data_IF_602899131734
#
_entry.id   IF_602899131734
#
_cell.length_a   1.000
_cell.length_b   1.000
_cell.length_c   1.000
_cell.angle_alpha   90.00
_cell.angle_beta   90.00
_cell.angle_gamma   90.00
#
_symmetry.space_group_name_H-M   'P 1'
#
loop_
_entity.id
_entity.type
_entity.pdbx_description
1 polymer ?
#
# COMPACT_ATOMS: atom_id res chain seq x y z
N UNK A 1 -7.44 10.69 3.94
CA UNK A 1 -7.94 12.26 5.35
C UNK A 1 -6.05 12.35 5.74
N UNK A 2 -6.13 13.77 5.88
CA UNK A 2 -4.39 13.84 6.50
C UNK A 2 -3.98 13.32 7.62
N UNK A 3 -3.55 12.59 7.59
CA UNK A 3 -2.41 12.04 9.06
C UNK A 3 -1.27 13.62 9.26
N UNK A 4 -2.27 13.92 10.84
CA UNK A 4 -1.69 14.82 11.24
C UNK A 4 -0.37 14.33 12.47
N UNK A 5 0.05 15.79 13.17
CA UNK A 5 1.25 15.33 14.01
C UNK A 5 0.97 14.64 15.70
N UNK A 6 -0.30 14.68 16.01
CA UNK A 6 -0.91 13.41 16.72
C UNK A 6 -0.67 11.81 16.59
N UNK A 7 -0.41 11.70 15.76
CA UNK A 7 -0.45 10.25 15.04
C UNK A 7 1.10 9.78 15.29
N UNK A 8 2.01 10.83 15.78
CA UNK A 8 3.38 10.04 16.09
C UNK A 8 3.61 10.89 17.90
N UNK A 9 2.34 10.86 18.49
CA UNK A 9 1.87 11.03 20.47
C UNK A 9 1.94 9.47 20.62
N UNK A 10 2.23 9.14 22.00
CA UNK A 10 1.93 7.95 22.31
C UNK A 10 0.47 7.81 22.19
N UNK A 11 -0.31 6.98 21.51
CA UNK A 11 -1.80 6.67 21.76
C UNK A 11 -2.22 5.64 22.48
N UNK A 12 -1.30 5.08 23.75
CA UNK A 12 -1.55 4.12 24.85
C UNK A 12 -1.66 2.55 24.30
N UNK A 13 -1.33 2.71 22.85
CA UNK A 13 -2.15 1.45 22.37
C UNK A 13 -1.62 1.09 20.85
N UNK A 14 -1.64 0.13 20.40
CA UNK A 14 -1.36 0.32 18.60
C UNK A 14 -2.08 0.99 17.76
N UNK A 15 -2.16 2.08 16.73
CA UNK A 15 -2.75 2.48 15.81
C UNK A 15 -1.93 2.19 14.39
N UNK A 16 -2.76 1.94 13.31
CA UNK A 16 -2.33 1.89 12.11
C UNK A 16 -2.76 3.31 10.84
N UNK A 17 -2.02 3.48 10.46
CA UNK A 17 -2.76 4.68 9.36
C UNK A 17 -1.87 4.33 8.17
N UNK A 18 -2.91 4.19 7.01
CA UNK A 18 -2.79 3.97 5.63
C UNK A 18 -2.12 5.00 5.05
N UNK A 19 -0.48 4.59 4.19
CA UNK A 19 -0.31 6.00 3.53
C UNK A 19 -0.69 6.27 2.41
N UNK A 20 -1.30 5.54 1.77
CA UNK A 20 -1.72 5.13 0.54
C UNK A 20 -1.03 3.92 -0.33
N UNK A 21 -0.65 3.69 -1.64
CA UNK A 21 -0.26 2.09 -2.21
C UNK A 21 -0.15 1.48 -0.88
N UNK A 22 0.70 0.85 -0.76
CA UNK A 22 1.50 -0.31 0.30
C UNK A 22 1.97 -0.18 2.03
N UNK A 23 1.75 1.29 2.06
CA UNK A 23 2.27 2.20 2.55
C UNK A 23 1.63 1.57 3.78
N UNK A 24 2.14 1.75 4.91
CA UNK A 24 1.84 1.95 6.45
C UNK A 24 2.58 2.56 7.52
N UNK A 25 2.14 3.61 8.17
CA UNK A 25 2.63 3.89 9.57
C UNK A 25 1.76 3.09 10.82
N UNK A 26 2.69 2.75 11.61
CA UNK A 26 2.41 1.89 12.54
C UNK A 26 3.28 2.75 13.69
N UNK A 27 1.98 3.11 14.73
CA UNK A 27 2.20 3.51 16.39
C UNK A 27 1.61 2.58 17.02
N UNK A 28 3.07 1.60 17.70
CA UNK A 28 2.83 0.78 18.76
C UNK A 28 3.32 1.49 19.90
N UNK A 29 2.36 1.94 20.70
CA UNK A 29 2.48 3.09 22.18
C UNK A 29 3.71 4.02 22.03
N UNK A 30 4.18 4.69 21.02
CA UNK A 30 5.16 5.44 20.71
C UNK A 30 6.16 4.71 20.42
N UNK A 31 6.57 3.28 20.09
CA UNK A 31 7.46 3.10 19.09
C UNK A 31 6.95 3.24 17.74
N UNK A 32 7.64 3.94 16.72
CA UNK A 32 6.88 4.38 15.28
C UNK A 32 7.60 3.52 14.27
N UNK A 33 7.28 2.74 13.32
CA UNK A 33 7.70 2.07 12.08
C UNK A 33 6.88 2.72 11.13
N UNK A 34 7.65 2.57 9.88
CA UNK A 34 6.49 2.36 8.66
C UNK A 34 6.64 1.41 7.71
N UNK A 35 5.95 0.40 7.26
CA UNK A 35 5.95 -0.40 6.22
C UNK A 35 5.86 0.53 5.09
N UNK A 36 6.96 -0.51 3.81
CA UNK A 36 6.73 0.01 2.37
C UNK A 36 6.31 1.55 2.44
N UNK A 37 6.63 2.71 2.79
CA UNK A 37 6.45 4.01 2.86
C UNK A 37 6.63 4.39 1.35
N UNK A 38 5.76 4.95 1.09
CA UNK A 38 5.73 5.78 -0.09
C UNK A 38 4.97 7.23 -0.36
N UNK A 39 5.79 7.99 -0.33
CA UNK A 39 5.26 9.80 0.45
C UNK A 39 5.61 10.47 -0.61
N UNK A 40 6.19 10.67 -1.82
CA UNK A 40 6.27 10.72 -2.96
C UNK A 40 7.05 10.22 -4.16
N UNK A 41 7.15 11.17 -5.40
CA UNK A 41 8.15 10.77 -6.35
C UNK A 41 7.86 9.47 -7.23
N UNK A 42 6.58 9.29 -7.17
CA UNK A 42 6.22 7.90 -7.70
C UNK A 42 6.13 8.30 -9.52
N UNK A 43 6.43 7.25 -10.18
CA UNK A 43 6.91 7.51 -11.55
C UNK A 43 5.47 7.20 -12.79
N UNK A 44 4.57 6.33 -11.70
CA UNK A 44 3.28 6.51 -12.72
C UNK A 44 2.43 7.63 -11.63
N UNK A 45 1.65 7.71 -12.47
CA UNK A 45 0.84 9.19 -11.72
C UNK A 45 0.00 8.60 -11.03
N UNK A 46 -0.70 9.30 -9.62
CA UNK A 46 -1.23 8.87 -8.62
C UNK A 46 -2.85 9.56 -8.59
N UNK A 47 -3.57 8.40 -8.01
CA UNK A 47 -5.03 8.88 -7.52
C UNK A 47 -5.37 9.51 -6.61
N UNK A 48 -4.11 9.47 -5.74
CA UNK A 48 -4.42 9.67 -4.32
C UNK A 48 -3.45 11.20 -3.92
N UNK A 49 -4.25 11.91 -2.85
CA UNK A 49 -3.09 12.59 -2.20
C UNK A 49 -2.37 11.95 -1.44
N UNK A 50 -1.11 12.12 -1.30
CA UNK A 50 -0.45 11.50 -0.02
C UNK A 50 -0.69 11.71 1.28
N UNK A 51 -1.49 11.02 2.54
CA UNK A 51 -1.95 11.47 3.59
C UNK A 51 -0.91 12.43 4.36
N UNK A 52 0.61 11.70 4.11
CA UNK A 52 1.52 12.57 4.65
C UNK A 52 2.45 12.98 4.19
N UNK A 53 3.09 14.10 4.27
CA UNK A 53 4.55 14.04 4.25
C UNK A 53 5.38 13.89 4.31
N UNK A 54 6.73 13.32 3.50
CA UNK A 54 7.97 12.77 4.17
C UNK A 54 8.79 13.79 5.23
N UNK A 55 8.38 15.22 5.22
CA UNK A 55 8.85 16.46 5.56
C UNK A 55 8.37 16.42 7.02
N UNK A 56 7.15 15.73 7.22
CA UNK A 56 6.45 15.91 8.25
C UNK A 56 6.76 14.82 9.28
N UNK A 57 7.45 13.75 8.57
CA UNK A 57 7.40 13.09 9.68
C UNK A 57 8.57 13.44 11.06
N UNK A 58 8.42 13.04 12.09
CA UNK A 58 9.27 13.87 13.17
C UNK A 58 10.39 12.98 13.89
N UNK A 59 9.95 11.64 13.94
CA UNK A 59 10.97 10.44 13.99
C UNK A 59 10.16 8.99 13.28
N UNK A 60 11.10 8.45 13.18
CA UNK A 60 10.70 6.77 12.66
C UNK A 60 11.91 5.76 13.71
N UNK A 61 11.19 4.54 14.50
CA UNK A 61 12.08 4.01 15.12
C UNK A 61 12.96 2.60 13.94
N UNK A 62 11.93 2.51 13.24
CA UNK A 62 12.40 1.83 12.27
C UNK A 62 11.65 1.70 10.75
N UNK A 63 12.23 1.88 9.26
CA UNK A 63 11.39 1.63 8.13
C UNK A 63 11.55 0.24 7.90
N UNK A 64 10.41 -0.71 7.67
CA UNK A 64 10.30 -1.67 7.34
C UNK A 64 9.87 -2.05 5.57
N UNK A 65 10.79 -2.44 4.89
CA UNK A 65 10.96 -2.84 3.28
C UNK A 65 10.89 -3.79 2.96
N UNK A 66 9.39 -4.32 2.00
CA UNK A 66 9.21 -6.06 1.46
C UNK A 66 10.23 -6.47 0.24
N UNK A 67 10.32 -5.40 -0.05
CA UNK A 67 11.22 -5.69 -1.60
C UNK A 67 11.40 -4.50 -2.26
N UNK A 68 12.27 -4.83 -3.30
CA UNK A 68 13.00 -3.72 -4.20
C UNK A 68 12.27 -2.85 -5.32
N UNK A 69 10.89 -3.49 -5.42
CA UNK A 69 10.46 -2.28 -6.24
C UNK A 69 9.96 -1.27 -5.87
N UNK A 70 9.51 -0.25 -6.94
CA UNK A 70 9.80 1.33 -6.21
C UNK A 70 8.66 1.67 -5.70
N UNK A 71 7.49 0.82 -6.48
CA UNK A 71 6.15 1.02 -4.94
C UNK A 71 5.91 1.02 -4.25
N UNK A 72 6.87 -0.28 -3.39
CA UNK A 72 7.17 -0.42 -1.80
C UNK A 72 8.66 -0.12 -1.65
N UNK A 73 9.73 -0.07 -2.21
CA UNK A 73 11.11 0.83 -2.01
C UNK A 73 11.14 2.06 -2.83
N UNK A 74 10.51 2.86 -2.19
CA UNK A 74 10.51 4.43 -2.84
C UNK A 74 11.67 4.81 -2.48
N UNK A 75 13.08 5.03 -3.44
CA UNK A 75 14.15 5.64 -2.89
C UNK A 75 14.00 7.17 -2.62
N UNK A 76 12.70 7.68 -3.51
CA UNK A 76 13.12 9.34 -3.15
C UNK A 76 12.33 9.12 -1.20
N UNK A 77 11.81 8.89 -1.38
CA UNK A 77 10.63 8.45 0.29
C UNK A 77 11.99 8.25 1.01
N UNK A 78 12.69 7.12 1.10
CA UNK A 78 13.26 6.41 2.38
C UNK A 78 14.35 7.49 2.03
N UNK A 79 14.78 7.95 1.19
CA UNK A 79 16.07 9.30 1.48
C UNK A 79 15.60 10.39 2.02
N UNK A 80 14.24 10.71 1.95
CA UNK A 80 14.21 12.05 2.56
C UNK A 80 13.77 11.16 3.56
N UNK A 81 13.24 10.25 4.24
CA UNK A 81 12.86 10.13 5.66
C UNK A 81 14.20 9.41 6.84
N UNK A 82 15.76 9.47 5.71
CA UNK A 82 16.93 8.85 5.89
C UNK A 82 16.90 9.70 7.54
N UNK A 83 17.02 11.21 7.30
CA UNK A 83 18.00 11.51 8.63
C UNK A 83 16.52 11.77 10.30
N UNK A 84 15.31 11.12 9.78
CA UNK A 84 14.42 11.16 10.75
C UNK A 84 14.47 9.25 11.62
N UNK A 85 15.16 8.69 10.53
CA UNK A 85 14.87 6.89 11.29
C UNK A 85 15.94 6.35 11.28
N UNK A 86 16.03 5.63 12.58
CA UNK A 86 16.57 5.05 13.53
C UNK A 86 17.67 4.01 12.76
N UNK A 87 16.74 2.76 12.13
CA UNK A 87 17.50 2.18 11.07
C UNK A 87 16.01 1.44 10.17
N UNK A 88 16.62 1.25 9.06
CA UNK A 88 16.06 0.73 7.92
C UNK A 88 15.89 -1.18 7.95
N UNK A 89 15.19 -1.51 8.18
CA UNK A 89 15.05 -3.30 8.15
C UNK A 89 14.38 -3.79 6.67
N UNK A 90 15.07 -4.66 6.08
CA UNK A 90 14.17 -5.75 4.84
C UNK A 90 15.69 -6.68 4.70
N UNK A 91 15.14 -7.59 3.74
CA UNK A 91 16.25 -8.41 3.00
C UNK A 91 17.52 -8.30 2.99
N UNK A 92 18.28 -9.08 2.90
CA UNK A 92 19.78 -8.98 2.63
C UNK A 92 19.78 -8.11 1.63
N UNK A 93 19.25 -8.18 0.34
CA UNK A 93 19.60 -7.48 -0.86
C UNK A 93 18.82 -5.84 -1.24
N UNK A 94 17.79 -6.02 -0.10
CA UNK A 94 17.35 -4.39 -0.22
C UNK A 94 17.93 -3.72 0.57
N UNK A 95 18.62 -4.65 1.87
CA UNK A 95 19.44 -3.59 2.71
C UNK A 95 20.57 -3.31 2.34
N UNK A 96 21.15 -3.53 1.51
CA UNK A 96 22.62 -3.90 0.44
C UNK A 96 22.42 -2.31 -0.49
N UNK A 97 21.09 -2.48 -1.36
CA UNK A 97 20.52 -1.16 -2.09
C UNK A 97 20.82 -0.05 -0.76
N UNK A 98 19.74 -0.28 0.34
CA UNK A 98 19.77 1.21 0.96
C UNK A 98 20.92 1.16 1.77
N UNK A 99 22.33 0.63 1.96
CA UNK A 99 23.47 1.19 2.40
C UNK A 99 24.28 1.75 1.04
N UNK A 100 23.91 1.59 0.10
CA UNK A 100 24.72 2.05 -0.70
C UNK A 100 23.78 3.36 -1.22
N UNK A 101 22.97 3.70 -1.02
CA UNK A 101 22.37 4.81 -0.67
C UNK A 101 22.41 5.92 0.72
N UNK A 102 23.16 5.14 1.41
CA UNK A 102 23.78 5.48 2.85
C UNK A 102 23.03 5.94 3.66
N UNK A 103 22.02 4.88 3.57
CA UNK A 103 20.85 4.51 5.17
C UNK A 103 21.27 3.54 5.83
N UNK A 104 21.01 3.62 7.27
CA UNK A 104 21.49 2.95 7.95
C UNK A 104 20.79 1.46 8.17
N UNK A 105 21.19 1.07 7.48
CA UNK A 105 20.09 -0.63 6.86
C UNK A 105 20.61 -1.63 7.55
N UNK A 106 19.69 -2.59 8.03
CA UNK A 106 20.21 -4.20 8.35
C UNK A 106 19.10 -5.05 7.63
N UNK A 107 19.81 -6.22 6.98
CA UNK A 107 19.50 -7.08 6.37
C UNK A 107 19.40 -8.33 6.92
N UNK A 108 18.31 -8.94 6.62
CA UNK A 108 17.38 -10.36 6.96
C UNK A 108 17.42 -11.03 6.60
N UNK A 109 17.40 -12.67 6.65
CA UNK A 109 17.15 -13.30 6.17
C UNK A 109 15.68 -14.14 6.79
N UNK A 110 15.07 -14.99 5.72
CA UNK A 110 13.59 -15.16 6.29
C UNK A 110 13.51 -16.49 7.54
N UNK A 111 12.72 -15.84 8.35
CA UNK A 111 12.49 -16.47 9.72
C UNK A 111 13.70 -15.90 10.80
N UNK A 112 14.71 -14.43 10.57
CA UNK A 112 15.05 -13.86 11.32
C UNK A 112 14.00 -13.14 12.15
N UNK A 113 14.59 -12.65 13.28
CA UNK A 113 13.42 -12.41 13.91
C UNK A 113 14.28 -10.81 14.99
N UNK A 114 14.22 -9.64 14.92
CA UNK A 114 14.79 -8.45 15.61
C UNK A 114 13.68 -7.69 16.59
N UNK A 115 14.20 -6.70 17.14
CA UNK A 115 13.03 -6.24 17.75
C UNK A 115 13.45 -4.16 17.99
N UNK A 116 12.17 -4.00 17.31
CA UNK A 116 12.16 -2.07 17.57
C UNK A 116 11.60 -1.62 19.07
N UNK A 117 12.03 -0.82 20.01
CA UNK A 117 11.17 -0.94 20.95
C UNK A 117 10.74 -1.61 21.41
N UNK A 118 9.28 -2.08 22.19
CA UNK A 118 8.55 -2.82 22.20
C UNK A 118 7.72 -3.70 21.24
N UNK A 119 8.33 -3.99 20.39
CA UNK A 119 7.87 -4.54 18.98
C UNK A 119 9.04 -5.17 18.32
N UNK A 120 8.06 -6.81 18.42
CA UNK A 120 8.76 -7.72 17.79
C UNK A 120 8.98 -8.27 16.03
N UNK A 121 9.91 -8.63 15.38
CA UNK A 121 9.24 -8.14 14.67
C UNK A 121 10.12 -9.85 13.41
N UNK A 122 9.57 -10.76 12.93
CA UNK A 122 10.14 -11.95 12.12
C UNK A 122 9.69 -11.79 10.66
N UNK A 123 11.18 -11.48 10.27
CA UNK A 123 10.58 -12.00 8.86
C UNK A 123 10.03 -13.39 8.42
N UNK A 124 8.82 -13.18 7.89
CA UNK A 124 8.13 -14.42 7.42
C UNK A 124 8.67 -14.37 5.34
N UNK A 125 8.41 -15.59 4.94
CA UNK A 125 8.71 -16.00 3.24
C UNK A 125 7.71 -14.90 2.76
N UNK A 126 8.32 -14.35 1.78
CA UNK A 126 7.27 -13.40 0.27
C UNK A 126 7.38 -14.56 -0.86
N UNK A 127 6.14 -14.27 -1.80
CA UNK A 127 6.18 -14.76 -2.81
C UNK A 127 6.01 -13.42 -3.85
N UNK A 128 7.04 -12.66 -3.64
CA UNK A 128 7.35 -11.76 -5.52
C UNK A 128 7.85 -12.50 -6.24
N UNK A 129 7.44 -11.88 -7.79
CA UNK A 129 7.87 -12.62 -9.11
C UNK A 129 9.66 -12.54 -9.53
N UNK A 130 10.09 -13.92 -8.55
CA UNK A 130 11.26 -14.43 -9.25
C UNK A 130 11.44 -14.67 -9.84
N UNK A 131 10.41 -15.11 -10.80
CA UNK A 131 10.08 -16.14 -11.97
C UNK A 131 10.07 -15.36 -13.50
N UNK A 132 10.47 -14.15 -13.72
CA UNK A 132 10.50 -13.82 -14.96
C UNK A 132 11.36 -14.02 -15.79
N UNK A 133 11.81 -14.49 -16.65
CA UNK A 133 12.68 -14.83 -17.71
C UNK A 133 13.96 -12.97 -17.97
N UNK A 134 14.37 -12.37 -17.68
CA UNK A 134 15.30 -11.67 -18.13
C UNK A 134 16.68 -11.71 -19.21
N UNK A 135 16.65 -10.52 -19.67
CA UNK A 135 17.57 -10.21 -20.72
C UNK A 135 18.86 -10.72 -19.77
N UNK A 136 20.02 -10.91 -21.04
CA UNK A 136 21.56 -11.30 -20.29
C UNK A 136 22.07 -10.08 -19.81
N UNK A 137 22.56 -10.25 -18.48
CA UNK A 137 23.15 -8.88 -18.08
C UNK A 137 22.40 -8.29 -16.94
N UNK A 138 21.09 -8.71 -16.94
CA UNK A 138 20.52 -8.66 -15.39
C UNK A 138 20.79 -9.21 -14.64
N UNK A 139 20.53 -9.15 -13.11
CA UNK A 139 20.46 -9.65 -12.46
C UNK A 139 19.49 -10.94 -11.57
N UNK A 140 19.81 -11.69 -11.29
CA UNK A 140 18.63 -13.07 -11.35
C UNK A 140 18.23 -13.20 -9.31
N UNK A 141 16.89 -12.35 -9.65
CA UNK A 141 16.23 -12.23 -8.18
C UNK A 141 15.72 -13.22 -7.88
N UNK A 142 16.06 -13.63 -6.49
CA UNK A 142 16.15 -14.90 -5.73
C UNK A 142 14.66 -14.74 -4.57
N UNK A 143 13.96 -16.05 -4.55
CA UNK A 143 12.51 -15.44 -3.54
C UNK A 143 13.01 -15.33 -2.11
N UNK A 144 14.25 -14.60 -1.73
CA UNK A 144 14.63 -14.33 -0.51
C UNK A 144 15.03 -12.55 -0.77
N UNK A 145 14.75 -12.67 -1.84
CA UNK A 145 15.24 -10.80 -1.97
C UNK A 145 14.30 -10.31 -1.54
N UNK A 146 12.92 -11.20 -1.28
CA UNK A 146 11.69 -10.50 -0.84
C UNK A 146 11.17 -10.60 0.73
N UNK A 147 10.17 -10.35 1.30
CA UNK A 147 9.75 -10.91 2.64
C UNK A 147 8.32 -9.92 2.86
N UNK A 148 8.11 -10.90 3.71
CA UNK A 148 6.81 -10.11 4.27
C UNK A 148 7.11 -9.93 6.33
N UNK A 149 6.57 -9.45 6.84
CA UNK A 149 7.10 -9.22 8.33
C UNK A 149 5.50 -9.24 9.24
N UNK A 150 6.33 -10.21 9.88
CA UNK A 150 4.91 -10.35 11.23
C UNK A 150 5.31 -9.85 12.39
N UNK A 151 5.01 -9.27 12.67
CA UNK A 151 4.86 -7.71 13.58
C UNK A 151 3.94 -7.80 15.18
N UNK A 152 4.68 -8.40 15.97
CA UNK A 152 4.31 -8.83 17.50
C UNK A 152 4.24 -7.72 18.33
N UNK A 153 3.41 -6.72 18.65
CA UNK A 153 3.19 -5.86 19.40
C UNK A 153 2.18 -5.88 21.26
N UNK A 154 2.47 -5.12 22.22
CA UNK A 154 1.46 -5.49 23.17
C UNK A 154 -0.13 -5.70 23.39
N UNK A 155 -0.31 -4.75 22.28
CA UNK A 155 -1.69 -4.94 21.84
C UNK A 155 -2.28 -5.76 20.68
N UNK A 156 -1.15 -6.46 19.92
CA UNK A 156 -1.97 -7.18 18.86
C UNK A 156 -0.61 -7.94 18.25
N UNK A 157 -1.07 -8.78 16.97
CA UNK A 157 0.13 -8.91 16.04
C UNK A 157 -0.29 -8.58 14.37
N UNK A 158 0.37 -7.62 13.92
CA UNK A 158 0.19 -6.97 12.78
C UNK A 158 1.04 -8.50 11.40
N UNK A 159 0.35 -8.61 10.42
CA UNK A 159 0.72 -9.23 9.53
C UNK A 159 1.14 -8.58 8.02
N UNK A 160 2.36 -8.43 7.80
CA UNK A 160 2.26 -7.55 6.72
C UNK A 160 3.17 -8.46 4.72
N UNK A 161 2.74 -9.15 4.72
CA UNK A 161 3.05 -10.14 3.61
C UNK A 161 3.88 -9.32 2.12
N UNK A 162 3.96 -8.07 2.21
CA UNK A 162 3.88 -7.05 0.64
C UNK A 162 2.92 -7.88 -0.54
N UNK A 163 2.96 -7.14 -1.51
CA UNK A 163 2.19 -7.62 -2.50
C UNK A 163 2.44 -8.87 -3.16
N UNK A 164 2.18 -10.20 -1.91
CA UNK A 164 3.07 -11.59 -2.80
C UNK A 164 1.59 -12.17 -3.37
N UNK A 165 2.40 -12.88 -4.26
CA UNK A 165 1.32 -14.02 -4.62
C UNK A 165 0.90 -15.29 -3.54
N UNK A 166 -0.29 -16.04 -3.37
CA UNK A 166 -0.44 -16.82 -2.47
C UNK A 166 0.24 -17.76 -2.19
N UNK A 167 1.36 -18.16 -1.10
CA UNK A 167 2.24 -19.54 -0.78
C UNK A 167 0.81 -20.57 0.34
N UNK A 168 0.54 -21.30 -0.30
CA UNK A 168 -0.82 -22.32 0.54
C UNK A 168 -0.32 -23.08 1.18
N UNK A 169 0.82 -23.51 1.52
CA UNK A 169 1.69 -24.33 2.56
C UNK A 169 2.70 -23.37 3.44
N UNK A 170 2.57 -21.82 3.73
CA UNK A 170 2.68 -20.48 4.19
C UNK A 170 1.82 -20.32 4.87
N UNK A 171 1.30 -19.18 4.11
CA UNK A 171 0.68 -18.10 4.35
C UNK A 171 -0.98 -18.80 4.97
N UNK A 172 -1.39 -19.46 4.41
CA UNK A 172 -2.91 -20.59 4.48
C UNK A 172 -2.32 -21.01 6.13
N UNK A 173 -1.02 -21.57 6.66
CA UNK A 173 -1.26 -22.13 7.57
C UNK A 173 -0.31 -21.53 9.04
N UNK A 174 -0.21 -20.05 8.40
CA UNK A 174 0.51 -19.26 9.70
C UNK A 174 -1.20 -18.81 11.00
N UNK A 175 -0.76 -18.88 12.32
CA UNK A 175 -1.07 -18.24 13.13
C UNK A 175 -2.49 -16.93 12.66
N UNK A 176 -3.44 -16.62 12.93
CA UNK A 176 -4.19 -15.82 12.62
C UNK A 176 -3.63 -14.48 12.98
N UNK A 177 -3.23 -13.42 12.29
CA UNK A 177 -2.66 -12.42 13.04
C UNK A 177 -3.86 -11.72 13.72
N UNK A 178 -4.30 -10.03 14.26
CA UNK A 178 -5.39 -9.51 14.40
C UNK A 178 -5.39 -8.02 13.49
N UNK A 179 -4.57 -8.04 12.55
CA UNK A 179 -4.41 -7.42 11.75
C UNK A 179 -3.63 -7.51 10.59
N UNK A 180 -4.28 -8.01 9.16
CA UNK A 180 -3.60 -8.50 7.94
C UNK A 180 -3.25 -7.22 6.72
N UNK A 181 -2.22 -6.74 6.35
CA UNK A 181 -2.25 -5.79 5.53
C UNK A 181 -2.11 -6.49 4.04
N UNK A 182 -3.69 -6.60 3.62
CA UNK A 182 -3.64 -7.28 2.58
C UNK A 182 -4.06 -6.44 1.19
N UNK A 183 -3.14 -6.95 0.46
CA UNK A 183 -3.14 -6.83 -1.58
C UNK A 183 -4.02 -7.85 -1.61
N UNK A 184 -4.66 -7.43 -2.66
CA UNK A 184 -4.15 -8.24 -3.50
C UNK A 184 -4.68 -7.56 -5.45
N UNK A 185 -4.90 -8.20 -6.61
CA UNK A 185 -5.16 -7.85 -7.26
C UNK A 185 -5.28 -9.19 -8.44
N UNK A 186 -5.89 -8.91 -9.54
CA UNK A 186 -6.50 -10.29 -10.10
C UNK A 186 -5.17 -10.37 -10.91
N UNK A 187 -3.97 -10.02 -10.88
CA UNK A 187 -2.84 -10.36 -11.79
C UNK A 187 -1.80 -11.15 -11.52
N UNK A 188 -0.71 -11.95 -12.31
CA UNK A 188 0.43 -12.83 -11.82
C UNK A 188 1.18 -12.55 -10.84
N UNK A 189 1.13 -11.27 -10.11
CA UNK A 189 1.90 -10.86 -9.21
C UNK A 189 1.65 -11.11 -7.85
N UNK A 190 0.48 -10.71 -7.51
CA UNK A 190 -0.44 -10.82 -6.44
C UNK A 190 -0.72 -12.21 -6.14
N UNK A 191 -1.78 -11.69 -5.12
CA UNK A 191 -2.73 -12.82 -4.45
C UNK A 191 -4.06 -13.37 -5.37
N UNK A 192 -4.03 -12.75 -6.57
CA UNK A 192 -5.56 -13.42 -7.07
C UNK A 192 -6.92 -12.93 -6.34
N UNK A 193 -7.91 -12.85 -6.90
CA UNK A 193 -9.05 -12.80 -6.39
C UNK A 193 -8.87 -14.62 -5.73
N UNK A 194 -8.73 -15.35 -6.50
CA UNK A 194 -8.66 -16.70 -5.77
C UNK A 194 -8.30 -16.69 -4.29
N UNK A 195 -7.18 -16.18 -4.77
CA UNK A 195 -5.90 -16.59 -3.88
C UNK A 195 -5.93 -15.85 -2.72
N UNK A 196 -6.70 -14.05 -2.90
CA UNK A 196 -7.29 -13.43 -1.64
C UNK A 196 -8.18 -14.03 -0.80
N UNK A 197 -9.67 -14.53 -1.40
CA UNK A 197 -10.60 -15.55 -0.81
C UNK A 197 -10.13 -16.67 -0.06
N UNK A 198 -9.24 -16.99 -0.69
CA UNK A 198 -8.38 -18.12 0.08
C UNK A 198 -7.64 -17.64 1.34
N UNK A 199 -6.99 -16.23 1.45
CA UNK A 199 -5.97 -16.37 2.70
C UNK A 199 -7.41 -15.24 3.22
N UNK A 200 -8.10 -14.98 3.15
CA UNK A 200 -9.09 -14.51 4.22
C UNK A 200 -9.57 -15.18 5.20
N UNK A 201 -10.46 -16.49 3.91
CA UNK A 201 -10.69 -17.75 4.79
C UNK A 201 -10.08 -18.60 5.60
N UNK A 202 -8.88 -18.21 5.58
CA UNK A 202 -7.91 -19.07 6.54
C UNK A 202 -7.87 -18.18 7.79
N UNK A 203 -7.98 -16.62 7.53
CA UNK A 203 -7.88 -15.80 8.37
C UNK A 203 -8.88 -15.23 9.13
N UNK A 204 -10.14 -15.60 9.31
CA UNK A 204 -11.36 -15.12 9.12
C UNK A 204 -11.58 -14.18 10.19
N UNK A 205 -10.91 -13.93 11.13
CA UNK A 205 -11.03 -13.13 12.49
C UNK A 205 -9.71 -11.74 12.58
N UNK A 206 -8.96 -12.17 11.40
CA UNK A 206 -8.04 -10.79 11.06
C UNK A 206 -9.09 -9.67 10.55
N UNK A 207 -8.58 -8.66 11.04
CA UNK A 207 -9.14 -6.86 10.19
C UNK A 207 -8.52 -7.28 9.09
N UNK A 208 -9.28 -6.93 8.12
CA UNK A 208 -8.56 -7.33 6.38
C UNK A 208 -7.93 -5.76 6.18
N UNK A 209 -7.19 -5.25 6.39
CA UNK A 209 -6.64 -3.48 5.70
C UNK A 209 -5.87 -3.59 3.95
N UNK A 210 -7.07 -3.31 3.50
CA UNK A 210 -6.75 -3.57 2.17
C UNK A 210 -5.44 -2.76 1.58
N UNK A 211 -4.79 -2.44 0.94
CA UNK A 211 -3.49 -1.76 0.29
C UNK A 211 -3.11 -1.74 -1.00
N UNK A 212 -2.70 -1.32 -1.96
CA UNK A 212 -2.11 -1.18 -3.55
C UNK A 212 -3.04 -0.98 -4.26
N UNK A 213 -4.30 -0.93 -4.01
CA UNK A 213 -5.46 -0.93 -5.09
C UNK A 213 -5.78 0.79 -5.21
N UNK A 214 -6.47 1.30 -5.88
CA UNK A 214 -6.94 2.80 -6.12
C UNK A 214 -6.12 3.87 -5.65
N UNK A 215 -4.70 3.58 -5.91
CA UNK A 215 -3.97 4.85 -5.48
C UNK A 215 -3.25 5.09 -7.02
N UNK A 216 -3.20 4.27 -8.00
CA UNK A 216 -2.48 4.48 -9.56
C UNK A 216 -3.15 5.04 -10.49
N UNK A 217 -2.86 5.89 -11.20
CA UNK A 217 -4.16 6.53 -12.40
C UNK A 217 -3.60 5.24 -13.82
N UNK A 218 -4.20 4.07 -13.77
CA UNK A 218 -3.47 3.69 -14.70
C UNK A 218 -4.55 2.27 -14.85
N UNK A 219 -5.57 2.01 -15.43
CA UNK A 219 -6.96 1.55 -15.34
C UNK A 219 -6.83 0.27 -16.16
N UNK A 220 -5.55 0.17 -16.83
CA UNK A 220 -5.59 -1.18 -17.89
C UNK A 220 -4.62 -1.66 -17.39
N UNK A 221 -3.92 -1.35 -16.25
CA UNK A 221 -2.77 -2.36 -15.70
C UNK A 221 -3.24 -2.67 -14.00
N UNK A 222 -3.38 -4.58 -14.35
CA UNK A 222 -4.28 -5.04 -12.79
C UNK A 222 -3.72 -5.00 -12.17
N UNK A 223 -2.64 -4.84 -11.60
CA UNK A 223 -1.80 -4.76 -10.19
C UNK A 223 -2.50 -3.87 -9.23
N UNK A 224 -2.89 -2.54 -9.37
CA UNK A 224 -3.16 -1.40 -9.26
C UNK A 224 -4.41 -1.45 -9.01
N UNK A 225 -5.71 -2.33 -9.77
CA UNK A 225 -6.64 -2.07 -10.18
C UNK A 225 -7.96 -2.85 -9.23
N UNK A 226 -7.58 -4.06 -8.52
CA UNK A 226 -8.57 -4.46 -7.59
C UNK A 226 -9.51 -3.83 -7.24
N UNK A 227 -11.25 -4.26 -7.30
CA UNK A 227 -11.97 -3.92 -6.25
C UNK A 227 -12.15 -4.39 -5.31
N UNK A 228 -12.24 -3.87 -4.29
CA UNK A 228 -12.53 -4.07 -3.05
C UNK A 228 -13.62 -4.88 -2.47
N UNK A 229 -15.08 -4.08 -3.18
CA UNK A 229 -16.26 -4.60 -2.82
C UNK A 229 -16.63 -6.27 -2.89
N UNK A 230 -15.74 -6.25 -4.55
CA UNK A 230 -15.68 -8.10 -4.78
C UNK A 230 -15.48 -9.05 -3.73
N UNK A 231 -14.35 -8.63 -2.72
CA UNK A 231 -13.81 -9.18 -1.96
C UNK A 231 -14.56 -9.86 -0.69
N UNK A 232 -15.20 -8.69 -0.36
CA UNK A 232 -16.41 -8.35 0.74
C UNK A 232 -17.35 -9.32 0.82
N UNK A 233 -18.15 -9.36 -0.60
CA UNK A 233 -18.84 -10.30 -1.10
C UNK A 233 -18.60 -11.76 -0.50
N UNK A 234 -17.15 -12.22 -1.12
CA UNK A 234 -16.87 -13.54 -1.22
C UNK A 234 -16.36 -14.48 0.09
N UNK A 235 -15.84 -13.60 1.09
CA UNK A 235 -15.67 -13.68 2.83
C UNK A 235 -16.21 -14.24 3.37
N UNK A 236 -16.09 -15.55 4.04
CA UNK A 236 -16.60 -15.92 5.45
C UNK A 236 -17.10 -14.81 6.43
N UNK A 237 -16.32 -14.16 6.67
CA UNK A 237 -16.66 -12.87 7.94
C UNK A 237 -16.20 -11.45 6.93
N UNK A 238 -17.66 -11.04 6.57
CA UNK A 238 -17.43 -9.42 5.95
C UNK A 238 -17.23 -8.49 6.64
N UNK A 239 -17.63 -8.79 7.99
CA UNK A 239 -17.50 -7.97 9.33
C UNK A 239 -15.99 -7.53 10.00
N UNK A 240 -15.43 -8.90 9.28
CA UNK A 240 -13.88 -8.67 9.55
C UNK A 240 -13.80 -7.35 9.08
N UNK A 241 -13.18 -5.73 9.82
CA UNK A 241 -13.50 -4.74 9.29
C UNK A 241 -12.22 -4.55 8.01
N UNK A 242 -13.06 -4.92 6.56
CA UNK A 242 -12.55 -4.95 5.52
C UNK A 242 -12.11 -2.91 5.32
N UNK A 243 -11.16 -2.37 5.98
CA UNK A 243 -10.54 -1.16 6.08
C UNK A 243 -9.91 -0.20 5.59
N UNK A 244 -10.00 0.71 4.96
CA UNK A 244 -9.28 1.23 3.98
C UNK A 244 -8.54 2.47 4.17
N UNK A 245 -8.75 3.16 5.91
CA UNK A 245 -7.51 4.46 5.74
C UNK A 245 -7.23 4.41 7.60
N UNK A 246 -7.51 3.62 8.58
CA UNK A 246 -7.19 3.62 9.76
C UNK A 246 -7.98 2.65 10.58
N UNK A 247 -6.86 2.15 11.43
CA UNK A 247 -7.09 0.76 12.44
C UNK A 247 -6.62 1.24 13.78
N UNK A 248 -7.10 0.90 15.10
CA UNK A 248 -6.37 0.86 16.30
C UNK A 248 -6.78 -0.30 17.11
N UNK A 249 -5.91 -1.04 17.38
CA UNK A 249 -6.24 -2.53 18.50
C UNK A 249 -6.20 -1.81 19.70
N UNK A 250 -6.49 -0.76 20.52
CA UNK A 250 -6.40 -0.61 21.74
C UNK A 250 -7.98 -0.12 22.03
N UNK A 251 -8.61 -1.23 21.93
CA UNK A 251 -10.08 -1.41 22.22
C UNK A 251 -10.81 -3.18 22.58
N UNK A 252 -9.82 -4.38 22.64
CA UNK A 252 -10.29 -5.81 22.10
C UNK A 252 -11.02 -6.05 23.65
N UNK A 253 -11.99 -5.56 24.37
CA UNK A 253 -12.52 -6.47 25.13
C UNK A 253 -13.11 -7.13 24.73
N UNK A 254 -13.06 -8.73 24.62
CA UNK A 254 -13.75 -9.78 24.09
C UNK A 254 -15.50 -10.07 24.17
N UNK A 255 -16.21 -9.27 23.69
CA UNK A 255 -17.50 -9.45 23.12
C UNK A 255 -17.68 -10.62 22.05
N UNK A 256 -17.82 -12.14 22.59
CA UNK A 256 -18.22 -12.99 21.83
C UNK A 256 -19.47 -12.45 21.54
N UNK A 257 -19.67 -12.78 20.44
CA UNK A 257 -21.71 -12.40 19.94
C UNK A 257 -22.35 -11.02 19.87
N UNK A 258 -22.01 -10.46 18.50
CA UNK A 258 -23.32 -9.68 19.11
C UNK A 258 -23.04 -8.25 18.07
N UNK A 259 -23.38 -7.98 17.40
CA UNK A 259 -23.49 -6.97 15.80
C UNK A 259 -22.94 -5.32 16.27
N UNK A 260 -22.10 -5.04 15.75
CA UNK A 260 -21.83 -3.61 16.13
C UNK A 260 -21.44 -2.92 17.29
N UNK A 261 -19.87 -2.03 16.33
CA UNK A 261 -20.13 -0.56 16.85
C UNK A 261 -18.62 -0.18 15.96
N UNK A 262 -18.67 0.60 14.77
CA UNK A 262 -17.59 1.00 14.04
C UNK A 262 -18.45 2.52 14.32
N UNK A 263 -16.98 3.41 15.11
CA UNK A 263 -17.28 4.91 15.30
C UNK A 263 -17.54 5.54 14.56
N UNK A 264 -18.47 5.63 13.65
CA UNK A 264 -18.40 7.20 12.70
C UNK A 264 -18.80 7.87 13.49
N UNK A 265 -18.25 9.19 13.48
CA UNK A 265 -18.90 10.51 13.78
C UNK A 265 -19.46 10.70 13.20
N UNK A 266 -21.12 10.92 13.16
CA UNK A 266 -21.82 11.09 12.27
C UNK A 266 -22.40 13.05 13.14
N UNK A 267 -21.70 13.74 12.68
CA UNK A 267 -22.27 15.52 12.92
C UNK A 267 -23.64 15.52 12.63
N UNK A 268 -24.62 15.56 13.71
CA UNK A 268 -25.90 16.11 13.96
C UNK A 268 -25.84 17.07 13.73
N UNK A 269 -26.13 17.81 12.53
CA UNK A 269 -26.91 19.38 12.28
C UNK A 269 -28.18 19.17 12.79
N UNK A 270 -28.62 19.18 14.08
CA UNK A 270 -30.09 19.34 14.78
C UNK A 270 -30.54 20.93 14.40
N UNK A 271 -31.36 21.02 13.88
CA UNK A 271 -31.80 22.55 13.56
C UNK A 271 -33.05 22.51 14.33
N UNK A 272 -32.44 23.38 15.52
CA UNK A 272 -33.74 24.24 16.53
C UNK A 272 -33.85 25.26 16.22
N UNK A 273 -34.62 25.86 15.42
CA UNK A 273 -35.22 26.95 15.42
C UNK A 273 -35.56 27.92 16.87
N UNK A 274 -34.93 28.66 17.26
CA UNK A 274 -35.17 29.67 18.65
C UNK A 274 -35.50 30.88 18.73
N UNK A 275 -36.22 31.65 18.19
CA UNK A 275 -36.44 32.96 17.73
C UNK A 275 -35.28 34.16 18.82
N UNK A 276 -35.00 35.39 17.91
CA UNK A 276 -35.25 36.43 18.96
C UNK A 276 -35.18 37.56 18.28
N UNK A 277 -36.10 38.76 18.36
CA UNK A 277 -36.70 39.46 17.75
C UNK A 277 -35.96 41.49 17.69
N UNK A 278 -36.03 42.38 16.83
CA UNK A 278 -35.83 43.50 17.29
C UNK A 278 -34.20 43.80 16.56
N UNK A 279 -34.10 44.83 15.94
CA UNK A 279 -34.99 45.89 15.82
C UNK A 279 -34.66 46.81 14.36
N UNK A 280 -35.70 47.32 13.87
CA UNK A 280 -35.90 47.97 12.65
C UNK A 280 -35.14 49.61 12.48
N UNK A 281 -34.70 49.85 11.27
CA UNK A 281 -34.41 51.20 10.78
C UNK A 281 -34.20 51.79 8.94
N UNK A 282 -34.84 51.52 7.89
CA UNK A 282 -34.57 52.48 7.30
C UNK A 282 -33.07 52.66 6.47
N UNK A 283 -33.47 53.23 4.71
CA UNK A 283 -32.45 53.32 4.38
C UNK A 283 -32.48 53.27 2.66
N UNK A 284 -32.83 54.17 1.91
CA UNK A 284 -33.08 54.09 0.59
C UNK A 284 -31.79 53.94 -0.62
N UNK A 285 -31.89 53.28 -2.06
CA UNK A 285 -31.47 53.48 -2.95
C UNK A 285 -30.22 53.38 -3.28
N UNK A 286 -29.64 53.07 -5.03
CA UNK A 286 -28.59 53.07 -5.52
C UNK A 286 -27.83 52.16 -6.36
N UNK A 287 -27.87 52.02 -7.37
CA UNK A 287 -27.83 51.00 -7.78
C UNK A 287 -25.96 50.52 -8.54
N UNK A 288 -25.45 49.54 -9.26
CA UNK A 288 -24.93 49.63 -10.43
C UNK A 288 -23.13 49.06 -9.96
N UNK A 289 -23.00 47.68 -9.86
CA UNK A 289 -22.22 47.06 -10.65
C UNK A 289 -20.85 46.62 -9.54
N UNK A 290 -20.65 45.98 -8.96
CA UNK A 290 -19.22 44.81 -9.07
C UNK A 290 -19.49 43.32 -9.41
N UNK A 291 -18.79 42.54 -9.70
CA UNK A 291 -18.95 41.46 -10.49
C UNK A 291 -18.08 40.76 -9.38
N UNK A 292 -19.18 39.07 -8.78
CA UNK A 292 -18.84 38.44 -8.01
C UNK A 292 -18.00 37.23 -8.34
N UNK A 293 -16.62 36.84 -7.53
CA UNK A 293 -15.98 35.99 -7.54
C UNK A 293 -16.75 34.91 -7.75
N UNK A 294 -16.59 33.78 -8.58
CA UNK A 294 -16.70 31.94 -8.62
C UNK A 294 -16.13 31.64 -7.23
N UNK A 295 -17.09 31.42 -6.07
CA UNK A 295 -17.00 30.47 -5.00
C UNK A 295 -16.97 28.93 -5.96
N UNK A 296 -15.68 27.99 -6.08
CA UNK A 296 -16.00 26.58 -6.29
C UNK A 296 -16.46 25.71 -5.60
N UNK A 297 -18.00 25.59 -6.01
CA UNK A 297 -18.76 24.45 -5.81
C UNK A 297 -17.83 23.43 -5.42
N UNK A 298 -18.15 22.99 -3.81
CA UNK A 298 -18.22 21.33 -3.85
C UNK A 298 -18.61 20.41 -4.86
N UNK A 299 -17.94 19.46 -4.82
CA UNK A 299 -18.68 18.12 -6.16
C UNK A 299 -18.90 17.18 -4.96
N UNK A 300 -19.30 16.45 -4.41
CA UNK A 300 -19.67 15.34 -4.06
C UNK A 300 -19.96 14.53 -5.38
N UNK A 301 -18.99 13.31 -5.10
CA UNK A 301 -18.94 12.39 -6.43
C UNK A 301 -19.80 10.92 -6.56
N UNK A 302 -20.76 11.84 -6.98
CA UNK A 302 -22.20 10.35 -6.97
C UNK A 302 -21.64 9.69 -8.34
N UNK A 303 -21.02 8.49 -8.66
CA UNK A 303 -21.10 7.88 -9.80
C UNK A 303 -20.86 8.49 -11.20
N UNK A 304 -19.98 8.21 -11.90
CA UNK A 304 -19.79 8.45 -13.06
C UNK A 304 -19.15 7.33 -13.97
N UNK A 305 -19.94 6.76 -14.65
CA UNK A 305 -19.78 5.81 -16.15
C UNK A 305 -20.01 7.06 -17.01
N UNK A 306 -18.54 7.08 -17.78
CA UNK A 306 -17.79 7.54 -19.12
C UNK A 306 -17.05 7.30 -19.96
N UNK A 307 -16.72 7.20 -21.16
CA UNK A 307 -15.73 6.47 -22.21
C UNK A 307 -15.17 7.81 -22.73
N UNK A 308 -13.70 7.13 -22.67
CA UNK A 308 -12.57 7.32 -23.65
C UNK A 308 -12.75 8.66 -24.58
N UNK A 309 -11.42 8.61 -24.19
CA UNK A 309 -10.37 9.64 -25.71
C UNK A 309 -9.03 9.26 -25.05
N UNK A 310 -8.36 8.64 -25.90
CA UNK A 310 -6.92 8.27 -26.12
C UNK A 310 -6.26 9.48 -26.79
N UNK A 311 -4.93 9.46 -26.12
CA UNK A 311 -3.52 10.10 -26.72
C UNK A 311 -2.88 10.06 -25.45
N UNK A 312 -2.12 9.05 -25.09
CA UNK A 312 -0.55 9.57 -24.54
C UNK A 312 -0.14 8.41 -23.60
N UNK A 313 1.29 7.87 -24.40
CA UNK A 313 1.95 7.00 -24.02
C UNK A 313 2.71 7.26 -23.11
N UNK A 314 3.07 6.58 -21.70
CA UNK A 314 4.24 6.58 -20.40
C UNK A 314 5.50 5.90 -21.13
N UNK A 315 6.37 7.21 -21.28
CA UNK A 315 7.85 6.59 -21.08
C UNK A 315 8.58 6.27 -20.22
N UNK A 316 9.43 5.42 -20.37
CA UNK A 316 10.29 3.96 -19.61
C UNK A 316 11.74 4.74 -18.73
N UNK A 317 11.71 4.18 -17.72
CA UNK A 317 13.42 3.98 -17.12
C UNK A 317 13.82 3.17 -18.32
N UNK A 318 15.64 3.91 -17.98
CA UNK A 318 16.87 3.26 -18.65
C UNK A 318 16.74 1.79 -18.98
N UNK A 319 16.85 0.94 -19.86
CA UNK A 319 17.16 0.03 -19.62
C UNK A 319 15.75 -1.14 -20.10
N UNK A 320 14.87 -1.41 -20.32
CA UNK A 320 13.68 -1.96 -21.16
C UNK A 320 13.85 -1.67 -22.89
N UNK A 321 13.62 -2.82 -23.27
CA UNK A 321 13.85 -2.87 -24.76
C UNK A 321 12.01 -2.94 -25.31
N UNK A 322 11.26 -1.71 -26.64
CA UNK A 322 10.37 -1.74 -26.92
C UNK A 322 10.10 -3.26 -27.27
N UNK A 323 8.66 -3.60 -27.54
CA UNK A 323 8.06 -4.18 -28.25
C UNK A 323 8.32 -4.46 -29.52
N UNK A 324 8.64 -5.52 -30.21
CA UNK A 324 8.63 -5.35 -32.14
C UNK A 324 7.36 -5.25 -32.07
N UNK A 325 6.90 -4.43 -32.90
CA UNK A 325 5.74 -4.74 -33.75
C UNK A 325 5.59 -5.81 -34.78
N UNK A 326 4.40 -6.41 -34.50
CA UNK A 326 4.28 -7.47 -35.42
C UNK A 326 3.65 -6.78 -36.65
N UNK A 327 4.77 -7.27 -37.90
CA UNK A 327 4.09 -7.26 -39.44
C UNK A 327 4.75 -8.40 -40.01
N UNK A 328 3.37 -9.41 -40.73
CA UNK A 328 3.50 -10.30 -41.24
C UNK A 328 4.34 -11.33 -42.31
N UNK A 329 4.62 -12.30 -41.98
CA UNK A 329 5.31 -13.17 -43.10
C UNK A 329 5.71 -13.45 -44.12
N UNK A 330 6.24 -14.46 -45.13
CA UNK A 330 7.51 -15.35 -44.91
C UNK A 330 8.02 -15.62 -45.97
N UNK A 331 9.79 -16.40 -45.58
CA UNK A 331 10.33 -16.46 -47.32
C UNK A 331 11.46 -17.49 -46.70
N UNK A 332 10.93 -19.08 -46.78
CA UNK A 332 12.36 -20.19 -47.11
C UNK A 332 13.16 -19.82 -47.83
N UNK A 333 14.42 -20.38 -47.52
CA UNK A 333 15.35 -21.11 -48.40
C UNK A 333 16.65 -21.79 -47.45
N UNK A 334 16.22 -23.37 -47.19
CA UNK A 334 17.05 -24.71 -47.61
C UNK A 334 18.66 -24.42 -47.74
N UNK A 335 19.10 -25.42 -47.25
CA UNK A 335 20.45 -25.94 -47.35
C UNK A 335 22.03 -25.46 -46.45
N UNK A 336 22.85 -26.33 -46.24
CA UNK A 336 23.21 -27.77 -46.70
C UNK A 336 25.04 -27.95 -45.15
N UNK A 337 24.33 -28.84 -44.18
CA UNK A 337 25.27 -29.91 -44.40
C UNK A 337 26.81 -29.82 -43.60
N UNK A 338 27.32 -30.08 -43.05
CA UNK A 338 28.54 -30.84 -43.15
C UNK A 338 29.25 -31.04 -41.87
N UNK A 339 29.36 -31.33 -40.68
CA UNK A 339 30.56 -32.10 -40.25
C UNK A 339 31.73 -31.64 -40.05
N UNK A 340 32.78 -31.42 -38.91
CA UNK A 340 34.17 -31.87 -38.74
C UNK A 340 34.05 -31.80 -37.54
N UNK A 341 34.76 -33.11 -37.01
CA UNK A 341 34.80 -33.76 -35.45
C UNK A 341 35.92 -32.94 -34.81
N UNK A 342 36.57 -33.30 -33.21
CA UNK A 342 36.83 -32.58 -32.06
C UNK A 342 37.98 -33.05 -31.79
N UNK A 343 38.52 -32.32 -30.62
CA UNK A 343 39.75 -32.71 -29.58
C UNK A 343 41.44 -31.57 -30.00
N UNK A 344 41.85 -31.02 -28.49
CA UNK A 344 41.81 -31.61 -27.67
C UNK A 344 41.28 -29.97 -26.39
#
# INVERSE_FOLDING_TARGET
>A
MPIRAEAFDDPHGTVLYWLGMAGFLINARGTLLAVDPLLQDFDMPVLIDFPLQAADVPRLDAVLVTHADNDHFSVPTCTALNAVTQRFHSTRYVAELMRELGMPADGHGIGDAFSVGGVRVTVTRPTTPGRMPRPAGQRTFHDEDSCGFWIETLDGVIWAPGDSRLIREHHLTMPTPDALLFDFSDSEWHFTFDGAVEMANAHPDADLLLHHWGSVDSPEFAPFNADPDTLRDAVVNPSASVCSHRASLSGWGRVRGGATHSAVDIAKVSGTAAKTRANSTMGCAGGFHRTPSVDKADISVDSVHTRFDRTNSPTQFPGWPEKPSENRSPTKSVSSCRTCTPIP
#
